data_IF_744260305576
#
_entry.id   IF_744260305576
#
_cell.length_a   1.000
_cell.length_b   1.000
_cell.length_c   1.000
_cell.angle_alpha   90.00
_cell.angle_beta   90.00
_cell.angle_gamma   90.00
#
_symmetry.space_group_name_H-M   'P 1'
#
loop_
_entity.id
_entity.type
_entity.pdbx_description
1 polymer ?
#
# COMPACT_ATOMS: atom_id res chain seq x y z
N UNK A 1 -5.23 -13.49 -8.56
CA UNK A 1 -4.17 -14.30 -7.82
C UNK A 1 -4.83 -13.72 -6.22
N UNK A 2 -4.20 -15.02 -4.98
CA UNK A 2 -4.68 -15.16 -3.62
C UNK A 2 -3.40 -14.22 -2.76
N UNK A 3 -3.22 -13.39 -1.79
CA UNK A 3 -2.36 -13.12 -1.20
C UNK A 3 -3.00 -13.91 0.05
N UNK A 4 -2.15 -14.26 1.26
CA UNK A 4 -2.31 -15.45 1.90
C UNK A 4 -1.28 -14.51 3.51
N UNK A 5 -0.83 -13.52 3.36
CA UNK A 5 -0.27 -12.48 4.09
C UNK A 5 0.05 -11.08 3.62
N UNK A 6 0.16 -10.28 5.09
CA UNK A 6 -0.05 -8.92 5.02
C UNK A 6 1.43 -8.46 3.97
N UNK A 7 2.94 -9.12 4.08
CA UNK A 7 3.42 -8.43 3.51
C UNK A 7 3.24 -9.08 1.61
N UNK A 8 2.88 -9.84 1.06
CA UNK A 8 2.76 -10.12 0.11
C UNK A 8 1.53 -9.28 -0.41
N UNK A 9 0.43 -8.50 0.02
CA UNK A 9 -0.23 -7.17 -0.16
C UNK A 9 0.49 -5.75 -0.44
N UNK A 10 1.76 -5.62 0.25
CA UNK A 10 2.44 -4.45 0.01
C UNK A 10 3.45 -5.27 -0.60
N UNK A 11 4.41 -6.00 -0.91
CA UNK A 11 5.49 -6.42 -1.72
C UNK A 11 4.40 -6.11 -3.42
N UNK A 12 3.43 -6.64 -3.35
CA UNK A 12 2.39 -6.12 -4.77
C UNK A 12 2.10 -5.05 -5.19
N UNK A 13 1.98 -3.84 -4.15
CA UNK A 13 1.51 -2.95 -3.94
C UNK A 13 3.00 -1.74 -4.32
N UNK A 14 4.49 -2.46 -3.82
CA UNK A 14 5.17 -2.24 -4.52
C UNK A 14 5.62 -2.35 -5.74
N UNK A 15 5.43 -3.57 -6.34
CA UNK A 15 5.45 -3.96 -7.65
C UNK A 15 5.27 -3.16 -8.60
N UNK A 16 3.71 -2.98 -8.37
CA UNK A 16 2.96 -1.99 -9.19
C UNK A 16 3.18 -0.80 -9.33
N UNK A 17 3.81 0.05 -7.79
CA UNK A 17 3.95 1.56 -8.05
C UNK A 17 5.21 1.86 -8.65
N UNK A 18 6.26 0.63 -8.79
CA UNK A 18 7.98 0.52 -9.44
C UNK A 18 7.55 0.51 -11.19
N UNK A 19 6.66 -0.48 -11.55
CA UNK A 19 6.10 -0.72 -12.69
C UNK A 19 5.94 0.80 -13.49
N UNK A 20 4.83 1.72 -12.64
CA UNK A 20 4.04 2.53 -12.82
C UNK A 20 5.28 3.87 -13.46
N UNK A 21 6.47 3.72 -12.16
CA UNK A 21 7.90 4.64 -12.06
C UNK A 21 7.89 4.74 -13.42
N UNK A 22 8.28 3.04 -13.52
CA UNK A 22 9.23 3.25 -14.59
C UNK A 22 8.74 3.48 -16.23
N UNK A 23 6.99 3.56 -16.12
CA UNK A 23 6.89 3.85 -17.41
C UNK A 23 6.50 5.97 -17.51
N UNK A 24 6.28 6.48 -16.24
CA UNK A 24 5.85 7.84 -15.98
C UNK A 24 6.47 8.08 -14.81
N UNK A 25 8.03 8.81 -15.01
CA UNK A 25 8.81 8.69 -14.05
C UNK A 25 8.86 10.26 -13.24
N UNK A 26 7.86 10.85 -14.25
CA UNK A 26 8.25 12.53 -13.81
C UNK A 26 6.57 12.75 -12.71
N UNK A 27 5.75 11.59 -12.33
CA UNK A 27 4.60 11.89 -11.75
C UNK A 27 5.32 11.85 -10.08
N UNK A 28 5.06 12.89 -9.50
CA UNK A 28 5.83 12.96 -8.10
C UNK A 28 4.59 11.93 -7.01
N UNK A 29 3.43 12.18 -7.61
CA UNK A 29 2.67 10.96 -6.27
C UNK A 29 3.09 9.92 -6.50
N UNK A 30 3.91 9.60 -7.28
CA UNK A 30 4.44 7.98 -6.52
C UNK A 30 5.79 8.10 -6.41
N UNK A 31 6.02 8.80 -6.02
CA UNK A 31 7.68 8.78 -4.98
C UNK A 31 7.15 8.85 -3.92
N UNK A 32 6.17 9.53 -3.70
CA UNK A 32 5.48 9.37 -2.09
C UNK A 32 4.74 8.10 -1.78
N UNK A 33 3.93 7.50 -2.33
CA UNK A 33 3.67 6.59 -2.60
C UNK A 33 4.78 5.26 -2.45
N UNK A 34 5.53 4.79 -2.92
CA UNK A 34 6.78 4.45 -2.86
C UNK A 34 7.38 4.50 -1.37
N UNK A 35 7.83 5.72 -1.06
CA UNK A 35 8.25 6.24 0.23
C UNK A 35 7.31 5.22 1.33
N UNK A 36 6.07 5.91 1.13
CA UNK A 36 4.72 5.24 2.34
C UNK A 36 4.79 3.66 2.15
N UNK A 37 4.78 2.93 1.17
CA UNK A 37 4.97 1.40 1.28
C UNK A 37 5.99 1.03 1.56
N UNK A 38 7.31 1.62 1.56
CA UNK A 38 8.42 0.98 2.17
C UNK A 38 8.47 0.84 3.74
N UNK A 39 8.11 2.25 4.20
CA UNK A 39 8.16 2.70 5.61
C UNK A 39 6.45 1.49 6.13
N UNK A 40 6.00 1.24 5.24
CA UNK A 40 4.78 -0.33 6.35
C UNK A 40 5.67 -1.49 6.03
N UNK A 41 6.48 -1.80 4.88
CA UNK A 41 6.82 -2.90 4.98
C UNK A 41 8.03 -3.04 6.02
N UNK A 42 8.95 -1.88 6.26
CA UNK A 42 9.30 -2.36 7.00
C UNK A 42 8.94 -2.41 8.34
N UNK A 43 7.75 -1.86 8.85
CA UNK A 43 6.96 -2.24 10.47
C UNK A 43 6.43 -3.62 10.15
N UNK A 44 6.17 -4.05 9.16
CA UNK A 44 5.68 -5.62 9.12
C UNK A 44 6.94 -6.36 9.17
N UNK A 45 8.05 -5.87 8.42
CA UNK A 45 9.29 -6.72 8.64
C UNK A 45 9.53 -6.66 9.99
N UNK A 46 9.60 -5.40 11.39
CA UNK A 46 9.99 -5.27 12.16
C UNK A 46 11.24 -4.77 12.16
N UNK A 47 11.71 -4.30 10.77
CA UNK A 47 13.45 -3.35 10.93
C UNK A 47 12.32 -2.02 11.58
N UNK A 48 10.91 -1.11 11.38
CA UNK A 48 10.86 0.04 12.23
C UNK A 48 9.76 0.00 13.12
N UNK A 49 10.57 0.04 14.43
CA UNK A 49 9.82 -0.07 15.94
C UNK A 49 8.84 0.93 15.93
N UNK A 50 8.96 2.47 15.33
CA UNK A 50 7.70 3.22 15.58
C UNK A 50 6.54 3.17 14.95
N UNK A 51 5.94 2.88 15.24
CA UNK A 51 4.24 2.51 14.55
C UNK A 51 3.88 4.08 14.25
N UNK A 52 3.87 5.33 15.18
CA UNK A 52 3.15 6.40 15.00
C UNK A 52 2.91 6.99 14.58
N UNK A 53 3.58 6.36 13.22
CA UNK A 53 3.66 7.18 11.69
C UNK A 53 2.47 6.12 11.07
N UNK A 54 2.30 5.25 11.48
CA UNK A 54 1.10 4.78 10.32
C UNK A 54 -0.37 5.29 10.13
N UNK A 55 -0.37 6.31 11.64
CA UNK A 55 -1.46 6.90 11.84
C UNK A 55 -1.89 8.44 10.90
N UNK A 56 -0.19 8.47 10.17
CA UNK A 56 0.14 9.74 9.17
C UNK A 56 0.07 9.70 8.00
N UNK A 57 -0.17 8.19 7.47
CA UNK A 57 -0.08 8.04 6.04
C UNK A 57 -1.13 8.75 5.35
N UNK A 58 -1.38 9.03 4.17
CA UNK A 58 -2.09 9.41 3.22
C UNK A 58 -2.34 8.39 2.32
N UNK A 59 -1.48 7.25 2.02
CA UNK A 59 -1.44 6.49 1.04
C UNK A 59 -3.29 6.04 0.64
N UNK A 60 -4.46 6.07 1.55
CA UNK A 60 -5.69 5.90 1.19
C UNK A 60 -6.53 7.00 0.47
N UNK A 61 -5.93 8.02 0.98
CA UNK A 61 -6.15 8.82 0.30
C UNK A 61 -5.65 9.23 -1.13
N UNK A 62 -4.50 9.21 -1.19
CA UNK A 62 -3.83 9.40 -2.47
C UNK A 62 -4.57 7.86 -3.44
N UNK A 63 -4.46 6.94 -3.06
CA UNK A 63 -5.37 5.57 -3.43
C UNK A 63 -6.90 6.47 -4.41
N UNK A 64 -7.42 7.18 -3.60
CA UNK A 64 -8.80 7.09 -4.43
C UNK A 64 -8.79 8.63 -5.40
N UNK A 65 -7.86 9.54 -4.80
CA UNK A 65 -8.04 10.83 -5.46
C UNK A 65 -7.26 10.87 -6.79
N UNK A 66 -6.26 9.95 -6.86
CA UNK A 66 -4.78 9.63 -7.69
C UNK A 66 -5.09 8.88 -8.58
N UNK A 67 -5.35 7.76 -8.58
CA UNK A 67 -5.79 6.36 -9.06
C UNK A 67 -7.07 6.18 -8.97
N UNK A 68 -7.61 6.30 -8.93
CA UNK A 68 -9.54 5.23 -8.51
C UNK A 68 -10.09 5.50 -10.41
N UNK A 69 -9.78 6.91 -11.08
CA UNK A 69 -10.13 6.80 -11.96
C UNK A 69 -9.48 6.37 -13.51
N UNK A 70 -7.92 6.22 -13.02
CA UNK A 70 -7.29 6.32 -14.14
C UNK A 70 -6.32 4.89 -13.82
N UNK A 71 -6.34 4.24 -12.63
CA UNK A 71 -4.94 3.25 -12.72
C UNK A 71 -5.99 2.06 -11.30
N UNK A 72 -6.88 1.75 -12.03
CA UNK A 72 -7.85 1.16 -10.52
C UNK A 72 -7.19 -0.10 -10.04
N UNK A 73 -6.10 -1.01 -10.74
CA UNK A 73 -5.48 -2.04 -10.29
C UNK A 73 -4.79 -1.54 -8.72
N UNK A 74 -3.98 -0.35 -9.67
CA UNK A 74 -2.89 0.58 -8.35
C UNK A 74 -3.59 0.98 -6.88
N UNK A 75 -5.49 1.82 -7.53
CA UNK A 75 -5.75 2.33 -6.74
C UNK A 75 -6.15 1.16 -5.21
N UNK A 76 -6.48 -0.20 -6.20
CA UNK A 76 -7.09 -1.26 -5.30
C UNK A 76 -5.62 -1.88 -4.18
N UNK A 77 -4.77 -1.76 -5.23
CA UNK A 77 -3.55 -2.73 -4.14
C UNK A 77 -3.06 -0.98 -3.07
N UNK A 78 -3.28 0.21 -3.30
CA UNK A 78 -2.73 0.71 -2.07
C UNK A 78 -4.24 1.27 -1.11
N UNK A 79 -5.11 0.43 -1.72
CA UNK A 79 -5.91 0.75 -0.70
C UNK A 79 -6.43 -1.00 0.30
N UNK A 80 -6.33 -1.96 -0.31
CA UNK A 80 -5.74 -3.07 0.85
C UNK A 80 -4.29 -2.87 1.62
N UNK A 81 -3.50 -2.94 1.00
CA UNK A 81 -2.44 -2.04 2.30
C UNK A 81 -2.76 -1.23 2.85
N UNK A 82 -3.66 0.18 2.42
CA UNK A 82 -4.03 0.63 3.89
C UNK A 82 -4.69 0.45 4.97
N UNK A 83 -6.13 -0.64 4.55
CA UNK A 83 -6.55 -1.55 5.64
C UNK A 83 -5.93 -1.93 6.34
N UNK A 84 -5.00 -2.61 5.94
CA UNK A 84 -4.20 -3.51 6.68
C UNK A 84 -3.31 -2.47 7.70
N UNK A 85 -2.53 -1.73 7.20
CA UNK A 85 -1.88 -0.62 8.06
C UNK A 85 -3.11 0.10 9.17
N UNK A 86 -3.69 0.34 9.17
CA UNK A 86 -4.77 1.25 9.40
C UNK A 86 -5.67 0.33 10.70
N UNK A 87 -5.70 -1.05 10.44
CA UNK A 87 -5.24 -1.68 11.19
C UNK A 87 -4.34 -2.17 12.66
N UNK A 88 -3.21 -2.45 12.03
CA UNK A 88 -2.09 -2.66 12.97
C UNK A 88 -1.25 -1.23 13.79
N UNK A 89 -1.64 0.10 13.01
CA UNK A 89 -2.15 1.30 13.81
C UNK A 89 -2.59 1.09 14.90
N UNK A 90 -3.84 0.61 15.04
CA UNK A 90 -5.33 0.75 16.22
C UNK A 90 -4.52 -0.52 16.88
N UNK A 91 -3.54 -1.75 16.87
CA UNK A 91 -3.12 -2.56 17.53
C UNK A 91 -4.38 -3.24 17.23
N UNK A 92 -5.08 -3.75 15.70
CA UNK A 92 -6.02 -4.65 15.79
C UNK A 92 -5.31 -5.96 15.33
N UNK A 93 -5.97 -7.48 15.52
CA UNK A 93 -5.52 -8.42 15.12
C UNK A 93 -5.45 -8.32 13.27
N UNK A 94 -4.85 -8.10 12.36
CA UNK A 94 -4.71 -8.04 10.97
C UNK A 94 -5.92 -9.17 10.63
N UNK A 95 -7.15 -8.91 9.54
CA UNK A 95 -7.67 -9.21 8.77
C UNK A 95 -7.41 -9.30 7.50
N UNK A 96 -6.89 -10.14 6.68
CA UNK A 96 -6.34 -9.59 5.03
C UNK A 96 -7.68 -9.27 4.39
N UNK A 97 -7.39 -8.01 3.27
CA UNK A 97 -8.65 -7.72 2.51
C UNK A 97 -9.01 -8.95 1.77
N UNK A 98 -10.45 -9.10 1.65
CA UNK A 98 -11.34 -10.29 0.74
C UNK A 98 -11.27 -9.45 -0.54
N UNK A 99 -11.56 -10.13 -1.60
CA UNK A 99 -11.37 -9.71 -2.75
C UNK A 99 -10.57 -10.39 -3.70
N UNK A 100 -11.55 -11.45 -5.06
CA UNK A 100 -10.23 -11.56 -6.01
C UNK A 100 -9.62 -10.70 -7.12
N UNK A 101 -8.20 -10.61 -6.67
CA UNK A 101 -7.52 -9.94 -7.40
C UNK A 101 -7.32 -10.60 -9.00
N UNK A 102 -8.42 -9.97 -9.88
CA UNK A 102 -8.25 -10.03 -10.57
C UNK A 102 -7.59 -9.62 -12.02
N UNK A 103 -5.97 -10.09 -12.30
CA UNK A 103 -4.70 -9.88 -12.69
C UNK A 103 -5.46 -8.99 -14.48
#
# INVERSE_FOLDING_TARGET
MKFETSIEFIDHAIALIKERIARHPTFPVYAAVLNQLLYIKSVFEGVEKDKSRLHKLSIGALAAKEFEETDDELARALMDVYYIANQSANGLKIQLPEGLWHP
#
